data_IF_910749337440
#
_entry.id   IF_910749337440
#
_cell.length_a   1.000
_cell.length_b   1.000
_cell.length_c   1.000
_cell.angle_alpha   90.00
_cell.angle_beta   90.00
_cell.angle_gamma   90.00
#
_symmetry.space_group_name_H-M   'P 1'
#
loop_
_entity.id
_entity.type
_entity.pdbx_description
1 polymer ?
#
# COMPACT_ATOMS: atom_id res chain seq x y z
N UNK A 1 10.91 27.29 17.75
CA UNK A 1 9.79 27.81 17.01
C UNK A 1 8.15 26.86 17.18
N UNK A 2 7.40 27.79 17.71
CA UNK A 2 6.46 27.09 18.48
C UNK A 2 5.24 26.71 17.23
N UNK A 3 5.62 25.09 16.73
CA UNK A 3 4.68 24.28 15.74
C UNK A 3 3.46 24.84 16.56
N UNK A 4 2.20 25.86 16.01
CA UNK A 4 0.91 25.49 16.22
C UNK A 4 0.74 24.09 15.50
N UNK A 5 -0.26 23.34 15.95
CA UNK A 5 -0.66 21.97 15.38
C UNK A 5 -2.34 22.89 14.97
N UNK A 6 -2.12 22.85 13.78
CA UNK A 6 -2.80 22.84 12.70
C UNK A 6 -3.82 21.77 12.20
N UNK A 7 -5.03 21.43 12.40
CA UNK A 7 -5.98 20.27 12.53
C UNK A 7 -5.97 20.52 10.77
N UNK A 8 -5.76 21.34 9.78
CA UNK A 8 -5.64 21.48 8.17
C UNK A 8 -4.78 20.91 8.03
N UNK A 9 -3.33 20.05 8.46
CA UNK A 9 -2.49 19.75 7.69
C UNK A 9 -3.23 18.31 7.87
N UNK A 10 -3.76 17.64 8.29
CA UNK A 10 -4.82 16.84 8.41
C UNK A 10 -5.56 16.33 7.34
N UNK A 11 -6.13 17.51 6.51
CA UNK A 11 -7.09 17.32 5.37
C UNK A 11 -7.09 16.80 3.80
N UNK A 12 -5.52 16.41 3.97
CA UNK A 12 -5.13 15.81 2.87
C UNK A 12 -5.57 14.55 2.74
N UNK A 13 -5.11 13.75 4.43
CA UNK A 13 -5.33 12.53 4.69
C UNK A 13 -6.74 12.26 4.90
N UNK A 14 -7.68 13.35 5.62
CA UNK A 14 -8.86 12.75 5.71
C UNK A 14 -9.90 12.45 4.38
N UNK A 15 -8.90 13.34 3.39
CA UNK A 15 -9.68 13.25 1.86
C UNK A 15 -9.62 11.82 1.38
N UNK A 16 -8.20 11.39 1.74
CA UNK A 16 -7.51 9.93 1.42
C UNK A 16 -8.56 9.02 2.01
N UNK A 17 -8.93 9.45 3.15
CA UNK A 17 -10.07 8.25 4.24
C UNK A 17 -11.46 8.68 3.50
N UNK A 18 -12.12 9.23 3.29
CA UNK A 18 -13.21 9.84 3.05
C UNK A 18 -13.52 9.01 1.74
N UNK A 19 -12.45 9.45 0.97
CA UNK A 19 -12.33 8.65 -0.32
C UNK A 19 -12.37 7.12 -0.51
N UNK A 20 -11.43 6.47 0.07
CA UNK A 20 -10.94 5.05 0.03
C UNK A 20 -12.12 4.64 0.83
N UNK A 21 -12.03 4.81 1.94
CA UNK A 21 -13.36 3.81 3.19
C UNK A 21 -14.76 4.49 2.28
N UNK A 22 -15.16 5.22 2.15
CA UNK A 22 -16.36 5.77 1.35
C UNK A 22 -16.95 5.07 0.08
N UNK A 23 -15.81 5.07 -1.13
CA UNK A 23 -16.00 4.04 -1.83
C UNK A 23 -16.35 2.49 -1.47
N UNK A 24 -15.24 1.80 -0.33
CA UNK A 24 -15.20 0.66 0.27
C UNK A 24 -16.62 0.50 0.36
N UNK A 25 -17.48 1.55 1.60
CA UNK A 25 -18.63 1.11 2.33
C UNK A 25 -19.74 1.12 0.90
N UNK A 26 -19.62 2.20 0.23
CA UNK A 26 -20.48 2.10 -1.15
C UNK A 26 -20.85 0.93 -1.75
N UNK A 27 -19.49 0.48 -2.52
CA UNK A 27 -19.53 -1.09 -2.48
C UNK A 27 -19.99 -1.97 -1.62
N UNK A 28 -19.62 -2.17 -0.87
CA UNK A 28 -20.11 -3.33 -0.02
C UNK A 28 -21.86 -3.30 0.44
N UNK A 29 -22.24 -2.07 0.28
CA UNK A 29 -23.60 -1.76 0.82
C UNK A 29 -24.13 -2.59 -1.10
N UNK A 30 -23.24 -2.22 -2.15
CA UNK A 30 -24.16 -2.69 -3.39
C UNK A 30 -23.44 -4.37 -3.54
N UNK A 31 -23.41 -4.93 -2.23
CA UNK A 31 -23.29 -6.27 -2.96
C UNK A 31 -21.89 -6.76 -3.40
N UNK A 32 -21.04 -6.25 -3.98
CA UNK A 32 -19.83 -6.71 -4.04
C UNK A 32 -18.89 -7.16 -3.45
N UNK A 33 -18.27 -8.84 -3.90
CA UNK A 33 -17.40 -9.52 -3.33
C UNK A 33 -15.97 -8.28 -3.18
N UNK A 34 -15.53 -8.59 -2.33
CA UNK A 34 -14.25 -7.42 -1.94
C UNK A 34 -13.79 -6.04 -2.46
N UNK A 35 -15.46 -5.67 -2.03
CA UNK A 35 -15.18 -4.42 -1.96
C UNK A 35 -13.87 -3.10 -2.36
N UNK A 36 -13.48 -3.23 -1.50
CA UNK A 36 -12.32 -2.55 -0.87
C UNK A 36 -11.02 -2.85 -1.93
N UNK A 37 -10.99 -4.04 -2.81
CA UNK A 37 -10.05 -4.42 -3.46
C UNK A 37 -10.27 -4.05 -4.81
N UNK A 38 -11.43 -3.29 -5.47
CA UNK A 38 -12.11 -2.82 -6.37
C UNK A 38 -11.39 -1.11 -6.60
N UNK A 39 -11.35 -0.95 -5.65
CA UNK A 39 -10.36 1.32 -5.58
C UNK A 39 -9.32 0.42 -4.59
N UNK A 40 -8.01 0.61 -5.68
CA UNK A 40 -6.59 0.44 -5.39
C UNK A 40 -6.47 1.62 -4.20
N UNK A 41 -6.23 1.45 -2.94
CA UNK A 41 -5.53 2.74 -2.68
C UNK A 41 -4.48 3.92 -3.09
N UNK A 42 -3.57 3.15 -4.47
CA UNK A 42 -3.07 4.19 -4.86
C UNK A 42 -3.57 5.25 -6.35
N UNK A 43 -4.94 4.62 -6.58
CA UNK A 43 -5.56 5.36 -7.07
C UNK A 43 -6.04 6.35 -6.30
N UNK A 44 -6.94 5.83 -4.85
CA UNK A 44 -7.69 7.02 -3.90
C UNK A 44 -7.10 7.83 -3.86
N UNK A 45 -5.34 7.50 -3.32
CA UNK A 45 -4.36 8.38 -2.76
C UNK A 45 -3.96 9.78 -3.76
N UNK A 46 -4.38 9.63 -5.43
CA UNK A 46 -3.99 10.91 -6.09
C UNK A 46 -4.56 12.05 -5.81
N UNK A 47 -5.14 11.70 -5.62
CA UNK A 47 -6.03 13.52 -5.30
C UNK A 47 -5.97 14.00 -4.05
N UNK A 48 -5.99 12.98 -2.89
CA UNK A 48 -5.35 13.85 -1.43
C UNK A 48 -3.88 13.99 -1.52
N UNK A 49 -3.20 13.64 -2.49
CA UNK A 49 -1.61 13.86 -2.76
C UNK A 49 -1.69 15.60 -3.79
N UNK A 50 -2.54 15.68 -4.40
CA UNK A 50 -2.47 16.81 -5.46
C UNK A 50 -3.44 17.96 -4.45
N UNK A 51 -3.87 17.92 -3.69
CA UNK A 51 -4.73 18.20 -2.59
C UNK A 51 -3.34 18.65 -1.56
N UNK A 52 -2.84 18.16 -1.03
CA UNK A 52 -1.33 18.16 -0.35
C UNK A 52 -0.54 18.98 -0.72
N UNK A 53 -0.52 19.36 -2.00
CA UNK A 53 0.63 19.79 -2.75
C UNK A 53 -0.45 21.73 -3.22
N UNK A 54 -1.10 21.51 -3.49
CA UNK A 54 -2.01 22.88 -3.32
C UNK A 54 -2.21 23.91 -2.26
N UNK A 55 -1.92 22.83 -1.58
CA UNK A 55 -2.61 23.40 0.12
C UNK A 55 -0.93 24.16 0.34
N UNK A 56 0.25 23.56 -0.01
CA UNK A 56 1.60 24.60 0.19
C UNK A 56 1.34 25.66 0.12
N UNK A 57 2.66 26.55 0.86
CA UNK A 57 2.67 27.74 0.60
C UNK A 57 4.12 28.19 -0.36
N UNK A 58 4.50 26.89 -0.30
CA UNK A 58 5.72 26.75 -1.15
C UNK A 58 6.05 26.79 -2.50
N UNK A 59 7.25 26.63 -3.42
CA UNK A 59 7.25 26.32 -4.85
C UNK A 59 6.86 24.49 -4.89
N UNK A 60 6.35 24.45 -6.10
CA UNK A 60 5.89 22.98 -6.30
C UNK A 60 7.31 22.03 -6.14
N UNK A 61 8.26 22.47 -6.27
CA UNK A 61 9.51 21.75 -6.26
C UNK A 61 10.30 21.37 -4.88
N UNK A 62 9.48 22.45 -4.27
CA UNK A 62 10.01 22.27 -2.92
C UNK A 62 8.85 21.43 -1.93
N UNK A 63 7.91 21.39 -2.39
CA UNK A 63 6.88 20.60 -1.69
C UNK A 63 6.89 19.29 -2.21
N UNK A 64 7.09 18.99 -4.17
CA UNK A 64 7.96 17.62 -4.20
C UNK A 64 8.57 16.93 -3.48
N UNK A 65 10.16 17.80 -3.28
CA UNK A 65 10.81 17.29 -2.18
C UNK A 65 10.73 17.38 -0.82
N UNK A 66 9.80 17.97 -0.24
CA UNK A 66 9.32 17.59 1.25
C UNK A 66 8.29 16.46 1.13
N UNK A 67 7.75 16.21 0.15
CA UNK A 67 6.66 14.81 0.16
C UNK A 67 8.17 13.64 -0.04
N UNK A 68 8.30 13.47 -1.16
CA UNK A 68 9.77 12.73 -1.59
C UNK A 68 10.67 12.09 -0.40
N UNK A 69 11.16 13.61 0.46
CA UNK A 69 11.96 13.30 1.62
C UNK A 69 11.07 12.18 2.84
N UNK A 70 9.98 12.40 3.10
CA UNK A 70 8.92 12.10 3.55
C UNK A 70 8.43 10.49 3.34
N UNK A 71 8.28 10.20 2.26
CA UNK A 71 8.10 9.25 1.32
C UNK A 71 9.31 7.93 0.90
N UNK A 72 10.51 8.70 1.51
CA UNK A 72 11.53 7.81 1.14
C UNK A 72 12.63 8.01 2.80
N UNK A 73 11.55 7.73 3.59
CA UNK A 73 11.91 7.57 5.03
C UNK A 73 12.67 6.08 4.82
N UNK A 74 13.91 6.07 5.93
CA UNK A 74 14.57 4.79 5.61
C UNK A 74 13.96 3.44 5.91
N UNK A 75 12.58 3.24 6.95
CA UNK A 75 12.48 2.44 7.62
C UNK A 75 11.25 1.75 6.70
N UNK A 76 10.44 2.70 5.31
CA UNK A 76 9.75 2.59 4.79
C UNK A 76 10.08 1.75 3.44
N UNK A 77 11.83 2.66 3.17
CA UNK A 77 12.88 2.04 1.90
C UNK A 77 13.16 0.31 2.45
N UNK A 78 13.47 0.62 3.44
CA UNK A 78 13.62 -0.81 3.87
C UNK A 78 12.56 -1.96 3.58
N UNK A 79 11.27 -1.42 4.03
CA UNK A 79 10.39 -2.40 3.56
C UNK A 79 10.36 -2.64 2.36
N UNK A 80 10.06 -1.55 1.39
CA UNK A 80 10.29 -2.00 0.40
C UNK A 80 11.40 -2.53 -0.45
N UNK A 81 12.94 -2.90 -0.16
CA UNK A 81 13.61 -3.32 -0.45
C UNK A 81 13.37 -4.54 -0.12
N UNK A 82 13.17 -4.93 0.90
CA UNK A 82 12.60 -6.48 1.46
C UNK A 82 11.55 -7.09 0.74
N UNK A 83 10.54 -6.76 0.22
CA UNK A 83 9.51 -6.72 -0.25
C UNK A 83 9.84 -7.15 -2.31
N UNK A 84 10.69 -5.83 -2.47
CA UNK A 84 11.09 -6.32 -3.91
C UNK A 84 12.01 -7.60 -4.58
N UNK A 85 12.77 -8.00 -3.02
CA UNK A 85 14.08 -8.70 -3.21
C UNK A 85 13.35 -9.98 -2.65
N UNK A 86 12.67 -10.48 -1.76
CA UNK A 86 11.04 -11.31 -1.49
C UNK A 86 10.71 -11.91 -2.60
N UNK A 87 9.94 -11.14 -3.75
CA UNK A 87 9.30 -11.13 -4.38
C UNK A 87 10.17 -11.84 -5.85
N UNK A 88 11.13 -11.06 -6.10
CA UNK A 88 12.25 -11.13 -7.07
C UNK A 88 13.11 -12.66 -6.60
N UNK A 89 13.15 -12.92 -5.41
CA UNK A 89 13.35 -14.38 -5.64
C UNK A 89 12.13 -15.49 -5.26
N UNK A 90 11.34 -14.77 -4.85
CA UNK A 90 9.75 -15.73 -5.32
C UNK A 90 9.37 -16.59 -6.27
N UNK A 91 10.01 -14.99 -7.35
CA UNK A 91 10.02 -15.22 -8.96
C UNK A 91 10.57 -16.60 -9.39
N UNK A 92 11.88 -16.27 -8.88
CA UNK A 92 13.32 -17.14 -9.42
C UNK A 92 12.96 -18.60 -9.51
N UNK A 93 12.46 -18.47 -7.64
CA UNK A 93 12.18 -20.18 -6.80
C UNK A 93 11.11 -20.59 -7.82
N UNK A 94 10.11 -19.82 -7.59
CA UNK A 94 9.11 -20.81 -9.13
C UNK A 94 9.50 -21.06 -10.59
N UNK A 95 10.51 -20.38 -11.03
CA UNK A 95 10.71 -20.64 -11.93
C UNK A 95 12.08 -21.81 -12.69
N UNK A 96 12.33 -22.12 -11.23
CA UNK A 96 13.60 -23.39 -11.04
C UNK A 96 12.87 -24.46 -10.72
N UNK A 97 11.28 -24.15 -10.45
CA UNK A 97 10.76 -25.80 -9.91
C UNK A 97 10.74 -25.91 -8.15
N UNK A 98 11.66 -24.61 -7.86
CA UNK A 98 11.91 -24.69 -5.92
C UNK A 98 10.56 -24.90 -4.93
N UNK A 99 9.53 -23.80 -5.53
CA UNK A 99 8.15 -23.84 -5.06
C UNK A 99 7.48 -25.33 -4.98
N UNK A 100 7.26 -25.67 -6.13
CA UNK A 100 6.73 -26.86 -6.62
C UNK A 100 7.00 -28.14 -5.59
N UNK A 101 8.43 -28.21 -5.64
CA UNK A 101 9.10 -29.31 -4.66
C UNK A 101 9.46 -29.38 -3.42
N UNK A 102 8.96 -28.08 -2.86
CA UNK A 102 8.91 -27.78 -1.68
C UNK A 102 7.35 -28.12 -1.06
N UNK A 103 6.24 -27.60 -1.83
CA UNK A 103 5.08 -28.27 -1.62
C UNK A 103 4.91 -29.54 -1.41
N UNK A 104 5.84 -29.89 -2.49
CA UNK A 104 5.57 -31.65 -2.79
C UNK A 104 5.29 -32.41 -1.41
N UNK A 105 7.24 -31.73 -0.92
CA UNK A 105 7.99 -32.13 0.16
C UNK A 105 7.32 -31.82 1.58
N UNK A 106 6.29 -30.77 1.55
CA UNK A 106 5.15 -30.56 2.30
C UNK A 106 4.09 -31.29 2.51
N UNK A 107 3.50 -31.84 1.32
CA UNK A 107 2.35 -32.75 0.92
C UNK A 107 3.04 -34.04 1.34
N UNK A 108 4.01 -34.70 1.21
CA UNK A 108 4.63 -35.91 1.75
C UNK A 108 4.34 -35.97 2.99
N UNK A 109 4.81 -35.14 3.91
CA UNK A 109 5.21 -35.11 5.36
C UNK A 109 3.87 -35.05 5.80
N UNK A 110 2.64 -34.23 5.59
CA UNK A 110 1.63 -34.04 6.00
C UNK A 110 0.24 -34.80 5.67
N UNK A 111 -0.13 -35.84 6.16
CA UNK A 111 -0.75 -36.88 6.04
C UNK A 111 -2.32 -36.06 5.44
N UNK A 112 -2.92 -36.36 3.90
CA UNK A 112 -4.00 -35.96 3.19
C UNK A 112 -4.99 -35.91 3.92
N UNK A 113 -5.52 -36.42 5.19
CA UNK A 113 -6.56 -36.06 5.94
C UNK A 113 -6.36 -34.67 6.48
N UNK A 114 -5.77 -34.09 6.45
CA UNK A 114 -5.59 -32.38 6.71
C UNK A 114 -5.67 -31.60 5.86
N UNK A 115 -5.68 -31.73 4.57
CA UNK A 115 -5.67 -31.20 3.57
C UNK A 115 -6.80 -30.91 2.64
N UNK A 116 -7.47 -32.03 3.15
CA UNK A 116 -8.74 -31.77 2.62
C UNK A 116 -9.86 -31.93 3.82
#
# INVERSE_FOLDING_TARGET
>A
MKQEANGLALAPLALFLVIFIGTGFFLTMNGTSMAFYQLSATVAILPAIAWAIWMGKDKINDKINIFLRGAGEPGIITMCMIYLLAGGFASVAKSIGGVESTVNLGLSIVPASMVL
#
